data_IF_811922508661
#
_entry.id   IF_811922508661
#
_cell.length_a   1.000
_cell.length_b   1.000
_cell.length_c   1.000
_cell.angle_alpha   90.00
_cell.angle_beta   90.00
_cell.angle_gamma   90.00
#
_symmetry.space_group_name_H-M   'P 1'
#
loop_
_entity.id
_entity.type
_entity.pdbx_description
1 polymer ?
#
# COMPACT_ATOMS: atom_id res chain seq x y z
N UNK A 1 -0.64 28.44 -19.17
CA UNK A 1 0.81 28.51 -19.28
C UNK A 1 1.64 27.32 -19.87
N UNK A 2 2.20 27.73 -20.71
CA UNK A 2 3.13 26.90 -21.60
C UNK A 2 3.85 25.32 -20.42
N UNK A 3 4.14 24.59 -20.46
CA UNK A 3 4.96 23.50 -19.82
C UNK A 3 6.10 23.69 -20.12
N UNK A 4 6.99 22.95 -18.56
CA UNK A 4 8.38 22.86 -18.58
C UNK A 4 9.04 22.62 -20.17
N UNK A 5 8.25 21.36 -20.55
CA UNK A 5 8.77 20.68 -22.06
C UNK A 5 8.52 21.62 -23.14
N UNK A 6 7.14 22.79 -23.72
CA UNK A 6 7.07 23.59 -24.26
C UNK A 6 8.22 24.92 -24.33
N UNK A 7 8.64 25.10 -22.67
CA UNK A 7 9.45 26.31 -22.64
C UNK A 7 11.00 25.56 -23.17
N UNK A 8 11.02 24.67 -23.10
CA UNK A 8 12.69 24.18 -23.37
C UNK A 8 12.85 23.73 -24.56
N UNK A 9 11.57 23.65 -25.27
CA UNK A 9 11.49 22.81 -26.90
C UNK A 9 11.88 21.32 -26.75
N UNK A 10 11.71 20.80 -25.70
CA UNK A 10 12.22 19.15 -24.95
C UNK A 10 10.65 18.41 -25.28
N UNK A 11 11.10 17.18 -26.12
CA UNK A 11 10.13 15.68 -25.93
C UNK A 11 10.14 16.07 -24.37
N UNK A 12 8.67 15.82 -23.97
CA UNK A 12 8.18 15.52 -22.30
C UNK A 12 9.10 14.15 -21.75
N UNK A 13 9.08 13.11 -22.35
CA UNK A 13 9.74 11.68 -21.70
C UNK A 13 10.85 12.12 -22.16
N UNK A 14 12.12 12.77 -22.67
CA UNK A 14 13.04 12.72 -22.74
C UNK A 14 13.86 13.62 -21.53
N UNK A 15 12.74 14.68 -21.56
CA UNK A 15 13.13 15.61 -20.12
C UNK A 15 12.78 14.95 -18.85
N UNK A 16 11.62 13.73 -18.88
CA UNK A 16 11.64 12.99 -17.74
C UNK A 16 12.65 12.29 -17.43
N UNK A 17 12.93 11.62 -18.51
CA UNK A 17 14.24 10.56 -18.55
C UNK A 17 15.37 10.99 -17.88
N UNK A 18 15.94 12.59 -18.78
CA UNK A 18 17.20 13.01 -18.42
C UNK A 18 17.02 13.65 -17.01
N UNK A 19 16.08 13.91 -16.85
CA UNK A 19 15.46 14.78 -15.05
C UNK A 19 15.87 13.29 -14.12
N UNK A 20 15.10 12.20 -14.01
CA UNK A 20 15.79 10.85 -13.85
C UNK A 20 17.00 10.67 -13.76
N UNK A 21 17.71 10.01 -14.57
CA UNK A 21 19.09 10.04 -14.48
C UNK A 21 19.85 11.04 -14.33
N UNK A 22 19.87 12.40 -14.69
CA UNK A 22 20.04 13.61 -13.58
C UNK A 22 20.57 12.96 -12.16
N UNK A 23 19.29 13.09 -11.44
CA UNK A 23 19.33 12.70 -10.05
C UNK A 23 19.91 11.37 -9.61
N UNK A 24 19.47 10.49 -10.37
CA UNK A 24 20.28 8.74 -10.28
C UNK A 24 22.01 9.33 -9.96
N UNK A 25 22.36 9.70 -11.04
CA UNK A 25 23.76 10.03 -11.08
C UNK A 25 24.82 10.97 -10.05
N UNK A 26 23.89 12.32 -9.50
CA UNK A 26 23.72 12.99 -8.66
C UNK A 26 23.96 12.17 -7.12
N UNK A 27 22.67 11.50 -7.24
CA UNK A 27 22.89 10.36 -5.76
C UNK A 27 23.99 9.35 -5.57
N UNK A 28 23.96 8.62 -6.80
CA UNK A 28 25.01 7.86 -6.99
C UNK A 28 26.21 8.16 -6.53
N UNK A 29 26.90 9.34 -7.31
CA UNK A 29 28.30 9.80 -7.58
C UNK A 29 28.00 10.82 -5.88
N UNK A 30 27.15 10.96 -5.42
CA UNK A 30 27.66 11.14 -3.99
C UNK A 30 27.60 10.50 -2.82
N UNK A 31 26.70 9.96 -3.21
CA UNK A 31 26.83 8.36 -2.10
C UNK A 31 28.67 7.47 -2.16
N UNK A 32 29.14 7.90 -3.72
CA UNK A 32 30.26 7.48 -3.90
C UNK A 32 31.69 8.12 -3.41
N UNK A 33 31.42 9.46 -4.16
CA UNK A 33 32.48 10.91 -3.46
C UNK A 33 31.99 11.37 -1.97
N UNK A 34 31.36 11.42 -1.94
CA UNK A 34 30.49 11.63 0.18
C UNK A 34 30.23 10.77 1.00
N UNK A 35 30.60 9.92 0.90
CA UNK A 35 30.10 8.75 1.55
C UNK A 35 29.35 8.91 3.10
N UNK A 36 29.95 9.91 3.75
CA UNK A 36 29.65 10.07 5.27
C UNK A 36 28.62 11.20 4.72
N UNK A 37 28.23 11.92 4.21
CA UNK A 37 27.47 12.56 4.13
C UNK A 37 26.37 12.43 3.17
N UNK A 38 26.29 11.50 1.95
CA UNK A 38 25.20 11.43 1.51
C UNK A 38 24.56 10.37 1.67
N UNK A 39 25.88 9.09 1.75
CA UNK A 39 24.98 7.68 2.21
C UNK A 39 24.57 7.89 3.33
N UNK A 40 25.73 7.95 4.16
CA UNK A 40 25.35 7.47 5.69
C UNK A 40 24.55 8.87 6.52
N UNK A 41 24.65 9.95 6.28
CA UNK A 41 23.77 10.76 7.05
C UNK A 41 22.64 11.14 6.22
N UNK A 42 22.28 10.62 5.00
CA UNK A 42 21.19 10.85 4.18
C UNK A 42 20.45 9.68 3.98
N UNK A 43 21.41 8.84 2.56
CA UNK A 43 20.40 8.19 2.17
C UNK A 43 20.17 6.79 3.17
N UNK A 44 21.62 5.80 3.90
CA UNK A 44 21.23 5.49 4.82
C UNK A 44 20.38 6.10 6.30
N UNK A 45 20.89 7.45 6.67
CA UNK A 45 19.93 7.43 7.91
C UNK A 45 18.52 7.13 7.79
N UNK A 46 17.79 8.56 6.26
CA UNK A 46 16.63 8.30 5.98
C UNK A 46 15.47 7.49 5.40
N UNK A 47 16.46 6.29 4.80
CA UNK A 47 16.00 5.04 3.54
C UNK A 47 16.37 3.79 4.37
N UNK A 48 17.48 3.62 4.07
CA UNK A 48 17.84 2.17 4.18
C UNK A 48 18.06 1.76 5.80
N UNK A 49 18.65 2.60 6.71
CA UNK A 49 19.20 2.14 8.19
C UNK A 49 17.57 2.17 8.71
N UNK A 50 16.69 2.61 8.87
CA UNK A 50 15.26 2.07 9.02
C UNK A 50 15.06 0.44 8.90
N UNK A 51 15.09 0.72 7.72
CA UNK A 51 15.03 -0.57 6.85
C UNK A 51 15.70 -2.10 7.55
N UNK A 52 16.69 -1.72 7.52
CA UNK A 52 17.84 -2.63 7.94
C UNK A 52 17.37 -2.93 9.75
N UNK A 53 17.10 -1.77 10.61
CA UNK A 53 16.64 -2.16 11.65
C UNK A 53 15.45 -2.99 11.88
N UNK A 54 14.34 -2.12 11.11
CA UNK A 54 13.56 -3.52 11.05
C UNK A 54 13.46 -4.87 10.70
N UNK A 55 14.28 -5.39 9.41
CA UNK A 55 14.84 -6.39 9.26
C UNK A 55 15.82 -7.22 10.04
N UNK A 56 16.19 -6.85 11.12
CA UNK A 56 16.68 -7.44 12.26
C UNK A 56 16.08 -7.13 13.68
N UNK A 57 14.92 -6.60 13.70
CA UNK A 57 13.79 -6.56 15.03
C UNK A 57 15.09 -5.99 15.58
N UNK A 58 15.65 -5.24 15.28
CA UNK A 58 16.43 -4.39 16.33
C UNK A 58 15.64 -2.60 16.69
N UNK A 59 15.92 -2.60 18.06
CA UNK A 59 15.55 -1.39 18.34
C UNK A 59 15.46 0.37 17.23
N UNK A 60 17.23 0.29 17.33
CA UNK A 60 17.70 1.20 16.05
C UNK A 60 18.67 0.82 15.44
N UNK A 61 19.37 0.91 14.33
CA UNK A 61 20.39 0.70 14.13
C UNK A 61 21.36 2.21 13.85
N UNK A 62 22.44 1.98 13.99
CA UNK A 62 23.46 3.16 13.75
C UNK A 62 24.54 2.81 13.02
N UNK A 63 25.33 3.87 12.53
CA UNK A 63 26.31 3.92 11.47
C UNK A 63 27.69 4.21 12.33
N UNK A 64 28.24 3.47 12.75
CA UNK A 64 29.88 3.48 13.34
C UNK A 64 30.99 2.86 12.36
N UNK A 65 32.11 4.25 11.91
CA UNK A 65 33.09 3.62 10.66
C UNK A 65 32.85 3.04 9.86
N UNK A 66 31.75 3.33 8.86
CA UNK A 66 31.64 2.46 7.91
C UNK A 66 30.66 1.83 7.64
N UNK A 67 30.42 1.04 9.15
CA UNK A 67 28.99 -0.42 9.12
C UNK A 67 28.17 0.11 9.71
N UNK A 68 27.05 -1.03 9.51
CA UNK A 68 25.79 -0.86 10.73
C UNK A 68 25.82 -1.77 11.41
N UNK A 69 25.91 -1.50 12.88
CA UNK A 69 25.72 -2.24 14.17
C UNK A 69 24.22 -1.57 14.52
N UNK A 70 23.53 -3.02 14.97
CA UNK A 70 21.99 -2.64 15.65
C UNK A 70 22.27 -3.02 17.08
N UNK A 71 21.54 -2.17 17.54
CA UNK A 71 21.27 -2.23 19.13
C UNK A 71 19.78 -2.56 19.35
N UNK A 72 19.65 -3.57 20.62
CA UNK A 72 18.08 -3.84 20.82
C UNK A 72 18.06 -3.25 22.33
N UNK A 73 18.51 -2.20 23.06
CA UNK A 73 18.31 -1.60 23.84
C UNK A 73 18.13 -0.14 23.66
N UNK A 74 16.73 0.26 23.94
CA UNK A 74 16.05 2.04 23.72
C UNK A 74 17.34 2.97 24.27
N UNK A 75 17.86 2.53 25.66
CA UNK A 75 18.68 3.21 26.57
C UNK A 75 20.29 3.55 25.89
N UNK A 76 20.44 1.93 25.08
CA UNK A 76 21.55 2.29 23.58
C UNK A 76 21.34 3.30 22.31
N UNK A 77 19.96 3.39 22.19
CA UNK A 77 19.93 3.68 20.83
C UNK A 77 19.93 5.47 21.28
N UNK A 78 19.63 5.66 22.56
CA UNK A 78 19.63 7.20 22.86
C UNK A 78 20.70 8.12 23.13
N UNK A 79 21.75 6.44 23.44
CA UNK A 79 22.95 7.09 23.68
C UNK A 79 23.92 7.01 22.49
N UNK A 80 23.72 6.80 21.83
CA UNK A 80 24.71 6.51 20.13
C UNK A 80 24.46 7.75 19.78
N UNK A 81 25.84 7.73 19.28
CA UNK A 81 26.20 9.12 18.61
C UNK A 81 24.95 9.34 16.84
N UNK A 82 24.85 10.14 16.61
CA UNK A 82 24.10 10.18 15.30
C UNK A 82 24.93 10.20 14.05
N UNK A 83 24.72 9.36 12.74
CA UNK A 83 22.94 8.97 12.57
C UNK A 83 22.42 7.91 13.37
N UNK A 84 21.34 7.58 13.79
CA UNK A 84 20.74 6.69 14.31
C UNK A 84 19.71 6.80 13.88
N UNK A 85 19.54 5.35 13.30
CA UNK A 85 17.78 4.79 12.85
C UNK A 85 17.28 4.29 13.15
N UNK A 86 15.71 4.39 13.55
CA UNK A 86 14.71 3.70 13.94
C UNK A 86 13.64 2.83 12.71
N UNK A 87 13.48 2.09 12.67
CA UNK A 87 11.75 1.14 12.21
C UNK A 87 10.79 2.29 11.86
N UNK A 88 10.21 2.57 10.81
CA UNK A 88 9.14 2.95 10.44
C UNK A 88 9.56 4.27 9.73
N UNK A 89 8.85 5.23 9.75
CA UNK A 89 8.62 6.78 8.66
C UNK A 89 9.66 7.75 9.04
N UNK A 90 10.43 8.72 9.05
CA UNK A 90 10.65 10.08 9.52
C UNK A 90 10.07 11.04 8.49
N UNK A 91 10.02 12.41 8.53
CA UNK A 91 9.08 13.26 7.45
C UNK A 91 10.10 13.28 6.84
N UNK A 92 11.30 13.00 6.68
CA UNK A 92 11.80 13.32 5.60
C UNK A 92 11.98 12.14 4.51
N UNK A 93 11.98 10.84 5.19
CA UNK A 93 11.51 9.68 4.36
C UNK A 93 10.64 10.03 3.66
N UNK A 94 9.31 10.38 4.56
CA UNK A 94 8.25 10.28 3.90
C UNK A 94 7.73 11.05 3.01
N UNK A 95 8.19 12.26 2.88
CA UNK A 95 8.51 13.42 2.04
C UNK A 95 9.06 12.78 0.62
N UNK A 96 10.40 12.27 0.93
CA UNK A 96 11.14 11.68 -0.06
C UNK A 96 10.49 10.14 -1.04
N UNK A 97 9.91 9.53 -0.41
CA UNK A 97 8.62 8.59 -0.87
C UNK A 97 7.52 9.31 -1.75
N UNK A 98 6.92 9.92 -1.26
CA UNK A 98 6.19 10.98 -1.60
C UNK A 98 6.70 11.32 -3.39
N UNK A 99 7.99 12.07 -3.50
CA UNK A 99 8.69 12.51 -4.41
C UNK A 99 9.00 11.67 -5.76
N UNK A 100 9.19 10.51 -4.70
CA UNK A 100 9.38 9.35 -5.82
C UNK A 100 8.13 8.66 -6.66
N UNK A 101 6.92 8.65 -5.53
CA UNK A 101 5.75 7.94 -6.11
C UNK A 101 5.38 9.08 -7.51
N UNK A 102 5.16 10.20 -7.12
CA UNK A 102 4.87 11.31 -8.14
C UNK A 102 5.59 11.13 -9.65
N UNK A 103 7.04 11.24 -9.32
CA UNK A 103 7.98 11.12 -10.48
C UNK A 103 7.70 9.60 -11.27
N UNK A 104 7.48 8.38 -10.30
CA UNK A 104 7.01 7.31 -11.20
C UNK A 104 5.58 7.16 -11.61
N UNK A 105 4.54 7.86 -11.20
CA UNK A 105 3.47 7.99 -11.46
C UNK A 105 3.16 8.42 -13.25
N UNK A 106 4.26 9.81 -13.19
CA UNK A 106 4.76 10.27 -14.23
C UNK A 106 5.11 9.25 -15.55
N UNK A 107 6.24 8.84 -15.38
CA UNK A 107 7.17 7.84 -15.62
C UNK A 107 5.75 6.49 -16.18
N UNK A 108 4.85 5.87 -15.75
CA UNK A 108 3.94 4.81 -15.86
C UNK A 108 3.17 5.15 -16.78
N UNK A 109 2.90 6.80 -16.93
CA UNK A 109 2.37 7.40 -17.74
C UNK A 109 2.68 7.25 -19.26
N UNK A 110 4.09 7.68 -19.27
CA UNK A 110 4.38 7.22 -20.57
C UNK A 110 4.85 5.71 -21.13
N UNK A 111 4.82 5.29 -20.15
CA UNK A 111 4.91 3.30 -20.41
C UNK A 111 3.28 3.07 -20.85
N UNK A 112 2.52 3.53 -19.97
CA UNK A 112 1.29 2.87 -20.47
C UNK A 112 0.90 3.65 -22.05
N UNK A 113 1.39 4.73 -22.58
CA UNK A 113 1.41 4.67 -23.46
C UNK A 113 2.33 4.22 -24.48
N UNK A 114 3.07 4.28 -24.26
CA UNK A 114 4.49 3.42 -24.94
C UNK A 114 3.84 2.11 -25.74
N UNK A 115 2.76 0.86 -24.47
CA UNK A 115 2.75 -0.23 -24.62
C UNK A 115 1.09 -0.06 -24.98
N UNK A 116 0.87 0.89 -25.44
CA UNK A 116 -0.62 1.23 -26.13
C UNK A 116 -1.78 0.83 -24.96
N UNK A 117 -1.27 0.86 -24.06
CA UNK A 117 -2.60 0.52 -22.22
C UNK A 117 -2.99 1.06 -21.80
N UNK A 118 -4.49 1.14 -20.94
CA UNK A 118 -5.13 2.12 -20.23
C UNK A 118 -5.87 3.20 -21.20
N UNK A 119 -6.42 2.65 -22.18
CA UNK A 119 -7.10 3.65 -22.95
C UNK A 119 -8.75 3.21 -22.66
N UNK A 120 -9.00 1.90 -22.35
CA UNK A 120 -10.30 1.79 -21.43
C UNK A 120 -10.26 1.17 -20.00
N UNK A 121 -11.11 1.19 -19.69
CA UNK A 121 -11.59 0.84 -17.79
C UNK A 121 -11.06 -0.55 -17.61
N UNK A 122 -10.83 -1.45 -18.21
CA UNK A 122 -10.94 -2.70 -18.22
C UNK A 122 -9.45 -2.96 -17.43
N UNK A 123 -8.41 -1.92 -17.86
CA UNK A 123 -7.02 -2.22 -16.88
C UNK A 123 -6.96 -2.12 -15.47
N UNK A 124 -8.21 -1.17 -15.19
CA UNK A 124 -8.65 -0.96 -13.77
C UNK A 124 -8.83 -2.36 -12.99
N UNK A 125 -9.48 -3.26 -13.31
CA UNK A 125 -10.19 -4.56 -13.41
C UNK A 125 -8.94 -5.13 -13.43
N UNK A 126 -8.38 -5.51 -14.30
CA UNK A 126 -7.47 -6.66 -14.36
C UNK A 126 -6.12 -6.55 -13.75
N UNK A 127 -6.03 -5.19 -13.07
CA UNK A 127 -4.97 -4.62 -11.85
C UNK A 127 -5.06 -4.94 -10.19
N UNK A 128 -6.87 -5.02 -9.99
CA UNK A 128 -7.47 -5.21 -8.60
C UNK A 128 -6.76 -6.46 -8.00
N UNK A 129 -6.37 -7.87 -8.43
CA UNK A 129 -6.12 -9.08 -7.88
C UNK A 129 -4.32 -8.53 -7.47
N UNK A 130 -4.06 -7.94 -8.07
CA UNK A 130 -2.06 -7.09 -7.81
C UNK A 130 -2.52 -6.23 -6.09
N UNK A 131 -3.69 -5.18 -6.37
CA UNK A 131 -3.61 -4.18 -5.28
C UNK A 131 -4.00 -5.33 -3.95
N UNK A 132 -4.85 -6.49 -4.09
CA UNK A 132 -5.08 -7.48 -3.39
C UNK A 132 -3.80 -8.22 -2.83
N UNK A 133 -2.82 -8.80 -3.51
CA UNK A 133 -1.83 -9.48 -3.20
C UNK A 133 -1.27 -8.75 -2.91
N UNK A 134 -0.82 -7.26 -2.98
CA UNK A 134 0.65 -5.88 -1.91
C UNK A 134 -0.12 -6.23 -0.61
N UNK A 135 -1.42 -6.37 -0.26
CA UNK A 135 -1.57 -6.91 1.03
C UNK A 135 -1.78 -7.92 1.60
N UNK A 136 -2.14 -8.74 1.09
CA UNK A 136 -1.32 -10.43 1.61
C UNK A 136 0.00 -10.82 1.67
N UNK A 137 1.10 -9.64 0.84
CA UNK A 137 2.27 -10.33 0.97
C UNK A 137 2.90 -9.23 1.67
N UNK A 138 2.33 -8.37 2.33
CA UNK A 138 2.60 -8.08 3.47
C UNK A 138 2.40 -8.49 5.19
N UNK A 139 0.87 -9.68 4.39
CA UNK A 139 0.64 -10.37 5.95
C UNK A 139 1.83 -11.63 5.92
N UNK A 140 2.46 -12.24 4.73
CA UNK A 140 3.40 -12.97 4.71
C UNK A 140 5.07 -12.15 5.58
N UNK A 141 5.24 -11.00 5.29
CA UNK A 141 5.75 -10.42 6.20
C UNK A 141 5.09 -10.60 7.89
N UNK A 142 4.30 -10.43 7.83
CA UNK A 142 3.69 -9.79 9.61
C UNK A 142 3.69 -11.65 10.33
N UNK A 143 3.40 -12.76 9.51
CA UNK A 143 3.44 -14.05 9.58
C UNK A 143 4.86 -14.73 9.79
N UNK A 144 6.03 -13.74 9.11
CA UNK A 144 7.12 -14.46 9.16
C UNK A 144 7.91 -13.81 10.70
N UNK A 145 7.67 -12.47 10.58
CA UNK A 145 8.36 -11.65 11.96
C UNK A 145 7.49 -12.26 13.04
N UNK A 146 6.51 -12.98 13.62
CA UNK A 146 5.79 -13.81 14.38
C UNK A 146 6.40 -15.15 14.57
N UNK A 147 7.59 -16.00 13.87
CA UNK A 147 7.84 -17.19 13.78
C UNK A 147 9.57 -17.05 14.56
N UNK A 148 9.46 -17.96 15.62
CA UNK A 148 10.59 -18.02 16.36
C UNK A 148 12.03 -18.13 15.26
N UNK A 149 11.47 -18.99 14.53
CA UNK A 149 12.12 -19.65 13.36
C UNK A 149 11.77 -18.87 12.16
N UNK A 150 12.13 -17.92 11.52
CA UNK A 150 11.91 -17.02 10.30
C UNK A 150 11.76 -17.93 9.54
N UNK A 151 11.18 -18.63 8.42
CA UNK A 151 11.26 -18.73 6.70
C UNK A 151 11.77 -17.78 6.08
N UNK A 152 11.89 -16.80 5.96
CA UNK A 152 12.17 -15.68 5.32
C UNK A 152 13.09 -14.97 6.32
N UNK A 153 14.48 -15.38 6.34
CA UNK A 153 15.50 -14.44 6.74
C UNK A 153 16.20 -13.32 6.26
N UNK A 154 17.04 -12.69 6.67
CA UNK A 154 17.75 -11.64 6.41
C UNK A 154 18.98 -12.00 4.95
N UNK A 155 18.72 -11.85 4.16
CA UNK A 155 18.62 -10.15 3.42
C UNK A 155 16.86 -10.26 2.88
N UNK A 156 16.71 -11.42 2.87
CA UNK A 156 15.10 -11.75 1.74
C UNK A 156 14.13 -10.90 2.42
N UNK A 157 14.15 -10.95 3.62
CA UNK A 157 13.11 -10.08 4.08
C UNK A 157 12.52 -9.02 4.01
N UNK A 158 13.65 -8.12 3.92
CA UNK A 158 13.85 -6.84 3.36
C UNK A 158 12.90 -6.54 1.99
N UNK A 159 12.40 -7.62 1.01
CA UNK A 159 11.60 -7.18 0.24
C UNK A 159 10.44 -7.23 0.65
N UNK A 160 9.71 -7.89 1.92
CA UNK A 160 8.97 -7.72 1.96
C UNK A 160 8.25 -6.62 3.13
N UNK A 161 9.90 -5.90 3.60
CA UNK A 161 9.38 -4.40 4.53
C UNK A 161 9.22 -3.64 4.03
N UNK A 162 8.53 -2.96 4.75
CA UNK A 162 8.44 -1.27 4.28
C UNK A 162 8.99 -0.04 4.55
N UNK A 163 9.56 0.72 3.34
CA UNK A 163 8.55 0.64 2.23
C UNK A 163 9.10 -0.07 0.61
N UNK A 164 10.30 -0.82 1.22
CA UNK A 164 10.74 -1.74 0.04
C UNK A 164 9.68 -2.76 -1.07
N UNK A 165 8.80 -2.98 0.02
CA UNK A 165 7.94 -4.13 -0.78
C UNK A 165 6.81 -3.50 -1.83
N UNK A 166 6.96 -1.93 -1.51
CA UNK A 166 6.03 -1.21 -2.77
C UNK A 166 6.75 -1.58 -4.11
N UNK A 167 8.02 -1.14 -3.50
CA UNK A 167 8.88 -1.83 -5.12
C UNK A 167 8.83 -3.32 -5.46
N UNK A 168 8.68 -3.99 -4.74
CA UNK A 168 8.46 -5.28 -4.94
C UNK A 168 7.24 -5.91 -5.56
N UNK A 169 5.79 -5.37 -4.94
CA UNK A 169 4.94 -5.74 -5.85
C UNK A 169 4.49 -4.68 -6.84
N UNK A 170 5.04 -3.80 -7.10
CA UNK A 170 5.33 -2.95 -8.43
C UNK A 170 6.19 -3.53 -9.20
N UNK A 171 7.11 -3.83 -9.34
CA UNK A 171 8.09 -5.20 -10.00
C UNK A 171 7.99 -6.51 -10.33
N UNK A 172 6.77 -6.76 -9.55
CA UNK A 172 5.83 -8.09 -10.20
C UNK A 172 5.02 -7.54 -11.06
N UNK A 173 4.04 -6.60 -10.56
CA UNK A 173 3.14 -5.83 -11.69
C UNK A 173 3.72 -5.62 -13.18
N UNK A 174 4.69 -4.79 -12.73
CA UNK A 174 5.43 -4.27 -13.92
C UNK A 174 5.40 -5.52 -14.81
N UNK A 175 6.20 -6.39 -14.66
CA UNK A 175 6.54 -7.97 -15.40
C UNK A 175 5.80 -8.45 -15.97
N UNK A 176 4.41 -8.54 -15.04
CA UNK A 176 3.40 -9.27 -15.02
C UNK A 176 2.36 -8.38 -16.63
N UNK A 177 2.37 -6.95 -16.18
CA UNK A 177 1.55 -5.61 -17.67
C UNK A 177 2.82 -6.04 -18.82
N UNK A 178 4.15 -5.56 -18.69
CA UNK A 178 4.99 -5.99 -20.05
C UNK A 178 5.35 -7.48 -20.20
N UNK A 179 4.65 -8.59 -19.89
CA UNK A 179 4.85 -9.92 -20.47
C UNK A 179 3.34 -10.05 -21.00
N UNK A 180 2.35 -9.84 -20.64
CA UNK A 180 0.80 -9.85 -21.09
C UNK A 180 1.13 -8.65 -22.27
N UNK A 181 1.44 -7.57 -22.46
CA UNK A 181 1.55 -7.26 -23.30
C UNK A 181 2.51 -7.32 -24.73
N UNK A 182 3.88 -7.82 -24.58
CA UNK A 182 4.01 -8.97 -25.29
C UNK A 182 3.38 -9.61 -25.89
N UNK A 183 2.83 -10.24 -25.02
CA UNK A 183 1.82 -11.97 -25.14
C UNK A 183 0.82 -11.14 -26.29
N UNK A 184 0.13 -10.40 -26.21
CA UNK A 184 -0.72 -9.48 -27.30
C UNK A 184 -0.05 -8.80 -28.60
N UNK A 185 0.97 -8.42 -28.34
CA UNK A 185 1.13 -7.55 -29.82
C UNK A 185 1.68 -8.82 -30.53
N UNK A 186 2.49 -9.68 -29.92
CA UNK A 186 3.15 -10.79 -30.81
C UNK A 186 1.58 -12.30 -31.18
N UNK A 187 0.55 -11.75 -30.79
CA UNK A 187 -0.89 -12.32 -31.25
C UNK A 187 -1.04 -13.77 -30.51
N UNK A 188 -0.07 -13.82 -29.60
CA UNK A 188 -0.44 -15.57 -28.82
C UNK A 188 -2.12 -15.29 -27.92
N UNK A 189 -2.40 -14.23 -27.20
CA UNK A 189 -3.35 -14.00 -26.76
C UNK A 189 -4.05 -12.81 -27.44
N UNK A 190 -5.56 -12.64 -27.39
CA UNK A 190 -6.46 -12.26 -27.90
C UNK A 190 -6.23 -10.55 -27.53
N UNK A 191 -5.65 -10.38 -26.24
CA UNK A 191 -5.98 -9.16 -25.62
C UNK A 191 -5.00 -9.37 -24.18
N UNK A 192 -4.18 -8.02 -24.03
CA UNK A 192 -3.47 -7.92 -22.57
C UNK A 192 -4.56 -8.42 -21.15
N UNK A 193 -5.66 -8.19 -21.49
CA UNK A 193 -6.43 -7.94 -20.01
C UNK A 193 -6.51 -9.10 -19.37
N UNK A 194 -7.05 -9.69 -19.83
CA UNK A 194 -6.90 -11.68 -19.61
C UNK A 194 -5.71 -12.16 -19.19
N UNK A 195 -3.77 -12.12 -19.78
CA UNK A 195 -3.23 -12.63 -19.30
C UNK A 195 -2.69 -11.53 -17.76
N UNK A 196 -2.93 -10.25 -17.33
CA UNK A 196 -2.72 -9.75 -16.48
C UNK A 196 -3.58 -9.80 -15.38
N UNK A 197 -5.01 -10.54 -15.45
CA UNK A 197 -5.56 -10.73 -14.65
C UNK A 197 -5.44 -11.89 -14.32
N UNK A 198 -4.92 -12.95 -15.20
CA UNK A 198 -4.76 -14.58 -14.75
C UNK A 198 -3.27 -14.49 -14.02
N UNK A 199 -2.29 -13.09 -14.29
CA UNK A 199 -1.25 -13.77 -13.19
C UNK A 199 -1.07 -12.85 -11.86
N UNK A 200 -2.11 -11.72 -12.02
CA UNK A 200 -2.62 -11.12 -11.07
C UNK A 200 -3.04 -12.00 -9.60
N UNK A 201 -4.28 -13.08 -10.36
CA UNK A 201 -5.05 -13.72 -9.30
C UNK A 201 -3.92 -15.43 -9.13
N UNK A 202 -2.64 -15.64 -9.89
CA UNK A 202 -2.44 -16.60 -9.65
C UNK A 202 -0.88 -16.08 -8.72
N UNK A 203 -0.64 -15.06 -8.44
CA UNK A 203 -0.07 -14.51 -7.79
C UNK A 203 -0.67 -14.67 -6.13
N UNK A 204 -1.79 -14.14 -6.08
CA UNK A 204 -2.85 -13.73 -4.95
C UNK A 204 -3.28 -14.71 -4.53
N UNK A 205 -3.46 -15.72 -5.13
CA UNK A 205 -3.50 -17.63 -4.69
C UNK A 205 -2.70 -18.17 -3.93
N UNK A 206 -1.44 -17.97 -4.91
CA UNK A 206 -0.37 -18.46 -3.95
C UNK A 206 0.30 -17.79 -2.83
N UNK A 207 0.15 -16.45 -2.54
CA UNK A 207 0.61 -15.99 -1.62
C UNK A 207 -1.01 -16.36 -0.65
N UNK A 208 -2.18 -16.28 -0.75
CA UNK A 208 -3.10 -16.69 0.20
C UNK A 208 -3.01 -18.10 0.62
N UNK A 209 -2.36 -19.11 -0.09
CA UNK A 209 -2.08 -20.58 0.24
C UNK A 209 -1.05 -20.84 1.28
N UNK A 210 -0.22 -19.84 0.74
CA UNK A 210 0.93 -19.59 1.82
C UNK A 210 0.61 -19.40 3.21
N UNK A 211 -0.14 -17.89 3.36
CA UNK A 211 -0.67 -17.97 4.51
C UNK A 211 -2.05 -18.73 5.26
N UNK A 212 -2.63 -19.70 4.15
CA UNK A 212 -3.65 -20.60 4.87
C UNK A 212 -2.83 -21.67 5.24
N UNK A 213 -1.41 -22.08 4.91
CA UNK A 213 -0.68 -23.18 5.23
C UNK A 213 -0.10 -22.87 6.54
N UNK A 214 0.37 -21.34 6.62
CA UNK A 214 0.92 -20.80 7.78
C UNK A 214 -0.02 -20.64 8.94
N UNK A 215 -1.35 -20.94 9.10
CA UNK A 215 -2.49 -21.22 10.27
C UNK A 215 -2.74 -22.43 10.36
N UNK A 216 -2.24 -23.41 9.53
CA UNK A 216 -2.93 -24.59 9.45
C UNK A 216 -1.79 -25.53 9.79
N UNK A 217 -0.25 -25.28 9.59
CA UNK A 217 0.22 -26.27 10.14
C UNK A 217 0.62 -26.56 11.38
N UNK A 218 0.95 -27.73 11.92
CA UNK A 218 1.04 -28.04 13.35
C UNK A 218 1.60 -26.50 14.01
N UNK A 219 2.78 -26.39 13.80
CA UNK A 219 3.98 -25.15 14.07
C UNK A 219 3.45 -24.30 13.12
N UNK A 220 2.92 -23.95 12.46
CA UNK A 220 2.68 -22.69 12.03
C UNK A 220 2.39 -21.28 12.62
N UNK A 221 3.16 -20.42 12.54
CA UNK A 221 3.11 -18.94 13.33
C UNK A 221 1.30 -18.31 13.50
N UNK A 222 0.85 -18.57 12.29
CA UNK A 222 -0.61 -18.16 12.07
C UNK A 222 -1.73 -18.62 12.86
N UNK A 223 -2.39 -18.46 13.10
CA UNK A 223 -3.98 -18.84 13.94
C UNK A 223 -5.57 -18.66 12.97
N UNK A 224 -5.69 -19.80 12.42
CA UNK A 224 -6.66 -19.17 11.42
C UNK A 224 -8.49 -19.01 12.20
N UNK A 225 -9.18 -17.27 11.78
CA UNK A 225 -10.24 -16.96 12.56
C UNK A 225 -11.27 -16.45 11.14
N UNK A 226 -11.95 -17.96 10.72
CA UNK A 226 -12.44 -18.14 9.68
C UNK A 226 -13.47 -16.87 9.74
N UNK A 227 -14.34 -16.63 11.10
CA UNK A 227 -15.07 -15.72 11.63
C UNK A 227 -14.95 -14.40 11.04
N UNK A 228 -14.05 -13.94 11.22
CA UNK A 228 -13.38 -12.26 11.09
C UNK A 228 -13.44 -12.18 9.82
N UNK A 229 -12.83 -12.96 8.55
CA UNK A 229 -13.00 -12.36 7.29
C UNK A 229 -14.32 -12.54 6.85
N UNK A 230 -15.32 -13.06 7.06
CA UNK A 230 -16.43 -12.82 7.10
C UNK A 230 -17.00 -11.85 7.07
N UNK A 231 -17.26 -11.40 8.81
CA UNK A 231 -17.54 -10.04 9.04
C UNK A 231 -17.27 -9.49 8.66
N UNK A 232 -15.80 -8.89 8.28
CA UNK A 232 -15.28 -7.79 7.57
C UNK A 232 -15.55 -7.65 6.31
N UNK A 233 -15.91 -8.45 5.11
CA UNK A 233 -16.47 -8.84 4.18
C UNK A 233 -17.67 -8.32 4.29
N UNK A 234 -18.72 -9.05 4.70
CA UNK A 234 -20.17 -8.55 4.79
C UNK A 234 -20.26 -7.06 5.18
N UNK A 235 -19.66 -6.90 6.28
CA UNK A 235 -19.49 -5.28 7.11
C UNK A 235 -19.60 -4.19 5.86
N UNK A 236 -18.37 -4.56 4.87
CA UNK A 236 -17.36 -3.58 3.80
C UNK A 236 -18.77 -3.67 2.62
N UNK A 237 -19.30 -5.06 2.81
CA UNK A 237 -20.05 -4.62 1.32
C UNK A 237 -21.57 -4.12 1.57
N UNK A 238 -22.25 -4.04 2.49
CA UNK A 238 -23.79 -3.68 3.27
C UNK A 238 -23.08 -2.16 3.50
N UNK A 239 -21.71 -1.69 3.90
CA UNK A 239 -21.18 -0.12 3.79
C UNK A 239 -21.35 0.26 2.73
N UNK A 240 -20.33 -0.75 1.73
CA UNK A 240 -20.36 0.17 -0.11
C UNK A 240 -21.28 0.12 -0.60
N UNK A 241 -22.21 -0.77 -0.72
CA UNK A 241 -23.68 -1.01 -1.30
C UNK A 241 -24.33 0.26 -0.58
N UNK A 242 -24.62 0.61 0.40
CA UNK A 242 -25.33 1.61 1.26
C UNK A 242 -24.82 2.92 0.86
N UNK A 243 -23.59 3.06 0.90
CA UNK A 243 -22.85 4.05 -0.09
C UNK A 243 -23.49 4.55 -0.95
N UNK A 244 -23.23 3.71 -1.96
CA UNK A 244 -23.43 3.75 -3.06
C UNK A 244 -24.91 3.98 -3.88
N UNK A 245 -26.01 3.37 -3.00
CA UNK A 245 -27.19 3.52 -2.94
C UNK A 245 -27.45 5.17 -2.91
N UNK A 246 -26.99 5.46 -1.86
CA UNK A 246 -27.14 6.88 -0.90
C UNK A 246 -27.06 7.58 -2.19
N UNK A 247 -25.61 7.67 -2.97
CA UNK A 247 -25.52 8.09 -4.21
C UNK A 247 -25.97 8.13 -5.24
N UNK A 248 -26.63 7.15 -5.58
CA UNK A 248 -27.50 7.08 -6.75
C UNK A 248 -28.62 7.23 -6.78
N UNK A 249 -29.10 7.48 -5.23
CA UNK A 249 -30.46 8.49 -5.01
C UNK A 249 -30.56 10.27 -4.51
N UNK A 250 -29.35 10.12 -3.89
CA UNK A 250 -29.18 11.89 -3.69
C UNK A 250 -28.73 12.59 -4.40
N UNK A 251 -27.12 12.10 -4.85
CA UNK A 251 -26.56 12.59 -5.72
C UNK A 251 -25.71 11.93 -6.22
N UNK A 252 -26.54 11.58 -8.07
CA UNK A 252 -25.82 10.77 -9.33
C UNK A 252 -24.58 11.27 -10.30
N UNK A 253 -24.65 12.52 -10.09
CA UNK A 253 -23.41 13.98 -10.47
C UNK A 253 -22.43 12.80 -9.68
N UNK A 254 -21.57 12.47 -8.48
CA UNK A 254 -20.95 11.70 -7.84
C UNK A 254 -20.36 10.99 -8.50
N UNK A 255 -21.47 9.94 -9.41
CA UNK A 255 -20.62 8.57 -9.93
C UNK A 255 -20.47 8.50 -11.31
N UNK A 256 -21.12 9.40 -11.62
CA UNK A 256 -21.19 10.21 -13.18
C UNK A 256 -19.53 9.53 -14.06
N UNK A 257 -18.78 10.09 -14.07
CA UNK A 257 -17.34 9.71 -14.32
C UNK A 257 -17.02 8.49 -14.18
N UNK A 258 -16.82 7.91 -12.60
CA UNK A 258 -16.37 6.54 -12.57
C UNK A 258 -16.53 4.94 -12.64
N UNK A 259 -18.08 5.23 -12.43
CA UNK A 259 -19.42 4.35 -12.88
C UNK A 259 -18.57 2.79 -11.55
N UNK A 260 -18.39 1.69 -12.50
CA UNK A 260 -18.23 0.43 -11.34
C UNK A 260 -16.61 0.49 -11.00
N UNK A 261 -16.04 1.53 -11.14
CA UNK A 261 -14.64 1.57 -10.52
C UNK A 261 -14.89 2.43 -9.21
N UNK A 262 -15.75 3.90 -9.52
CA UNK A 262 -15.84 4.03 -8.32
C UNK A 262 -16.39 3.41 -7.23
N UNK A 263 -17.39 1.89 -7.43
CA UNK A 263 -17.85 1.58 -6.37
C UNK A 263 -17.00 0.94 -5.84
N UNK A 264 -15.84 0.14 -6.60
CA UNK A 264 -14.74 -1.01 -6.51
C UNK A 264 -13.41 0.07 -5.33
N UNK A 265 -13.72 1.98 -5.50
CA UNK A 265 -12.49 2.48 -4.64
C UNK A 265 -13.57 2.54 -3.70
N UNK A 266 -14.36 2.77 -3.35
CA UNK A 266 -15.68 2.82 -1.86
C UNK A 266 -15.44 1.76 -1.42
N UNK A 267 -15.84 0.42 -1.97
CA UNK A 267 -15.63 -0.95 -1.54
C UNK A 267 -14.39 -0.80 -0.88
N UNK A 268 -13.15 -0.85 -1.30
CA UNK A 268 -12.30 -1.09 -0.85
C UNK A 268 -11.57 -0.03 0.20
N UNK A 269 -12.09 1.18 0.47
CA UNK A 269 -11.83 2.28 1.43
C UNK A 269 -12.92 1.55 2.32
N UNK A 270 -13.81 0.69 2.19
CA UNK A 270 -14.53 0.31 3.09
C UNK A 270 -14.26 -1.28 3.83
N UNK A 271 -13.90 -1.75 3.08
CA UNK A 271 -12.74 -3.19 3.97
C UNK A 271 -11.71 -2.54 4.52
N UNK A 272 -11.04 -1.42 4.73
CA UNK A 272 -10.01 -0.65 5.26
C UNK A 272 -10.78 -0.53 6.88
N UNK A 273 -11.41 0.65 6.05
CA UNK A 273 -12.79 0.62 7.55
C UNK A 273 -13.08 -0.23 8.61
N UNK A 274 -13.31 -1.51 8.03
CA UNK A 274 -14.36 -2.48 8.33
C UNK A 274 -13.52 -2.69 9.28
N UNK A 275 -12.38 -3.46 8.18
CA UNK A 275 -11.20 -4.12 9.16
C UNK A 275 -10.41 -3.61 10.31
N UNK A 276 -10.26 -1.99 10.28
CA UNK A 276 -9.73 -1.50 11.48
C UNK A 276 -10.97 -1.25 12.94
N UNK A 277 -12.03 -1.26 12.40
CA UNK A 277 -13.41 -1.68 13.42
C UNK A 277 -13.78 -2.79 14.20
N UNK A 278 -13.46 -3.98 12.94
CA UNK A 278 -13.51 -5.45 13.74
C UNK A 278 -12.21 -5.75 14.83
N UNK A 279 -11.07 -5.43 14.06
CA UNK A 279 -9.47 -5.48 14.23
C UNK A 279 -9.63 -4.85 15.48
N UNK A 280 -9.73 -3.27 15.38
CA UNK A 280 -9.36 -2.96 16.84
C UNK A 280 -10.74 -3.24 18.35
N UNK A 281 -12.02 -3.06 18.11
CA UNK A 281 -13.04 -2.99 18.75
C UNK A 281 -13.64 -4.40 18.93
N UNK A 282 -13.84 -5.49 17.91
CA UNK A 282 -14.52 -6.22 18.18
C UNK A 282 -14.06 -8.14 17.74
N UNK A 283 -12.67 -8.23 17.64
CA UNK A 283 -12.13 -9.22 17.37
C UNK A 283 -12.17 -10.27 19.09
N UNK A 284 -12.62 -9.69 20.47
CA UNK A 284 -12.60 -10.64 21.67
C UNK A 284 -13.98 -11.10 21.07
N UNK A 285 -15.02 -9.65 21.02
CA UNK A 285 -16.26 -10.96 20.61
C UNK A 285 -16.54 -11.27 19.74
N UNK A 286 -15.67 -11.75 18.49
CA UNK A 286 -15.60 -12.86 17.68
C UNK A 286 -14.93 -14.02 18.13
N UNK A 287 -14.39 -14.23 19.62
CA UNK A 287 -13.66 -15.01 19.99
C UNK A 287 -12.16 -15.36 19.45
N UNK A 288 -11.78 -14.44 18.50
CA UNK A 288 -10.40 -14.28 17.97
C UNK A 288 -8.86 -13.57 18.97
N UNK A 289 -9.57 -12.69 19.91
CA UNK A 289 -8.45 -12.20 20.97
C UNK A 289 -8.16 -10.84 20.59
N UNK A 290 -7.63 -9.90 21.15
CA UNK A 290 -6.98 -8.65 20.61
C UNK A 290 -5.32 -8.80 20.02
N UNK A 291 -5.63 -8.63 18.97
CA UNK A 291 -4.35 -8.95 17.61
C UNK A 291 -3.97 -7.43 16.71
N UNK A 292 -4.88 -6.50 16.71
CA UNK A 292 -4.56 -5.60 16.16
C UNK A 292 -4.29 -3.90 16.82
N UNK A 293 -3.44 -3.12 16.62
CA UNK A 293 -2.65 -1.79 17.27
C UNK A 293 -2.58 -0.98 16.39
N UNK A 294 -3.70 0.40 16.89
CA UNK A 294 -3.39 1.59 15.74
C UNK A 294 -2.50 1.99 15.03
N UNK A 295 -1.55 1.50 14.25
CA UNK A 295 -0.39 2.01 13.34
C UNK A 295 -0.41 3.41 12.87
N UNK A 296 -1.56 3.98 12.21
CA UNK A 296 -1.66 5.46 11.60
C UNK A 296 -1.70 6.48 12.68
N UNK A 297 -1.18 7.59 12.14
CA UNK A 297 -1.68 9.02 13.25
C UNK A 297 -2.90 9.69 13.10
N UNK A 298 -3.31 9.21 12.08
CA UNK A 298 -4.83 9.61 11.51
C UNK A 298 -6.27 8.69 12.24
N UNK A 299 -5.31 7.38 12.33
CA UNK A 299 -6.54 6.79 12.95
C UNK A 299 -6.43 6.32 14.88
N UNK A 300 -5.42 6.53 14.86
CA UNK A 300 -4.96 6.61 16.51
C UNK A 300 -5.83 8.07 17.08
N UNK A 301 -5.60 8.99 16.49
CA UNK A 301 -6.44 10.57 16.74
C UNK A 301 -7.99 10.12 17.01
N UNK A 302 -8.32 9.44 15.50
CA UNK A 302 -10.08 9.44 15.74
C UNK A 302 -10.55 8.77 16.61
N UNK A 303 -9.94 7.60 17.07
CA UNK A 303 -9.55 6.51 18.25
C UNK A 303 -9.68 7.06 20.05
N UNK A 304 -8.79 7.69 19.58
CA UNK A 304 -8.50 8.78 21.38
C UNK A 304 -9.74 10.08 21.19
N UNK A 305 -9.98 10.75 20.37
CA UNK A 305 -10.79 11.73 20.05
C UNK A 305 -12.26 11.04 20.41
N UNK A 306 -12.58 9.90 19.75
CA UNK A 306 -13.75 9.57 19.77
C UNK A 306 -14.06 8.32 21.26
N UNK A 307 -13.16 8.03 21.98
CA UNK A 307 -13.01 7.40 23.14
C UNK A 307 -13.06 8.28 24.05
N UNK A 308 -12.36 9.75 23.63
CA UNK A 308 -12.73 11.00 24.90
C UNK A 308 -14.36 11.63 25.07
N UNK A 309 -14.33 11.57 23.78
CA UNK A 309 -16.06 11.98 23.84
C UNK A 309 -17.24 11.64 24.09
N UNK A 310 -17.70 10.04 23.98
CA UNK A 310 -18.58 9.16 24.10
C UNK A 310 -18.35 8.86 25.14
N UNK A 311 -19.47 8.33 26.31
CA UNK A 311 -19.45 7.87 27.72
C UNK A 311 -19.47 6.67 27.41
N UNK A 312 -18.95 6.34 28.81
CA UNK A 312 -18.32 5.15 28.71
C UNK A 312 -19.27 3.57 28.36
N UNK A 313 -20.49 3.76 29.06
CA UNK A 313 -22.03 3.06 28.40
C UNK A 313 -21.95 2.77 27.59
N UNK A 314 -21.70 4.13 26.45
CA UNK A 314 -22.19 4.06 25.08
C UNK A 314 -20.71 3.76 24.56
N UNK A 315 -19.38 3.53 24.70
CA UNK A 315 -18.34 3.00 24.00
C UNK A 315 -18.28 1.80 24.46
N UNK A 316 -18.31 0.94 25.46
CA UNK A 316 -18.31 -0.45 25.77
C UNK A 316 -19.44 -1.49 25.28
N UNK A 317 -20.39 -0.48 24.09
CA UNK A 317 -21.03 -1.42 23.48
C UNK A 317 -20.99 -1.21 21.80
N UNK A 318 -20.26 0.46 21.56
CA UNK A 318 -19.91 0.12 20.01
C UNK A 318 -19.11 0.41 19.63
N UNK A 319 -17.54 0.33 20.79
CA UNK A 319 -16.63 0.63 20.25
C UNK A 319 -15.92 2.32 20.07
N UNK A 320 -14.97 2.44 19.47
CA UNK A 320 -14.34 3.78 19.22
C UNK A 320 -13.73 3.99 18.06
N UNK A 321 -13.59 2.86 17.01
CA UNK A 321 -13.22 2.75 15.55
C UNK A 321 -14.24 3.41 14.49
N UNK A 322 -15.43 3.29 15.03
CA UNK A 322 -16.58 3.44 13.90
C UNK A 322 -16.46 4.69 13.15
N UNK A 323 -16.03 5.28 13.80
CA UNK A 323 -15.90 7.03 13.09
C UNK A 323 -14.46 7.45 11.71
N UNK A 324 -13.86 6.32 11.91
CA UNK A 324 -12.96 5.58 10.93
C UNK A 324 -13.48 5.24 9.74
N UNK A 325 -14.42 4.38 9.80
CA UNK A 325 -14.95 4.11 8.49
C UNK A 325 -16.05 4.86 7.90
N UNK A 326 -16.68 5.93 8.56
CA UNK A 326 -17.38 7.05 8.19
C UNK A 326 -16.42 8.10 6.96
N UNK A 327 -15.46 8.03 8.08
CA UNK A 327 -14.47 9.27 7.13
C UNK A 327 -13.47 8.37 6.09
N UNK A 328 -13.34 7.51 6.28
CA UNK A 328 -13.20 6.39 4.83
C UNK A 328 -13.88 6.25 3.99
N UNK A 329 -15.42 5.93 3.62
CA UNK A 329 -16.61 6.18 3.08
C UNK A 329 -16.75 7.76 2.65
N UNK A 330 -16.66 8.64 3.31
CA UNK A 330 -16.97 9.70 2.72
C UNK A 330 -15.53 10.38 1.63
N UNK A 331 -14.60 10.16 2.31
CA UNK A 331 -13.03 10.83 1.63
C UNK A 331 -13.66 9.70 0.53
N UNK A 332 -13.55 8.53 0.53
CA UNK A 332 -13.84 7.81 -0.88
C UNK A 332 -14.75 8.37 -2.07
N UNK A 333 -15.70 8.78 -1.35
CA UNK A 333 -17.04 9.69 -2.08
C UNK A 333 -16.35 10.78 -2.76
N UNK A 334 -15.88 11.65 -2.12
CA UNK A 334 -14.60 13.05 -2.52
C UNK A 334 -14.31 12.73 -3.57
N UNK A 335 -13.52 12.00 -3.54
CA UNK A 335 -12.29 11.42 -4.18
C UNK A 335 -13.38 10.73 -5.42
N UNK A 336 -14.15 9.63 -5.44
CA UNK A 336 -14.77 9.50 -6.90
C UNK A 336 -15.31 10.53 -7.74
N UNK A 337 -16.09 11.71 -6.57
CA UNK A 337 -16.69 12.52 -6.79
C UNK A 337 -15.64 13.70 -7.86
N UNK A 338 -14.54 13.69 -7.65
CA UNK A 338 -13.70 14.37 -8.40
C UNK A 338 -12.96 13.93 -9.54
N UNK A 339 -13.76 12.84 -10.11
CA UNK A 339 -13.38 12.31 -10.99
C UNK A 339 -14.57 11.82 -12.23
N UNK A 340 -14.61 13.38 -12.75
CA UNK A 340 -15.77 13.39 -13.86
C UNK A 340 -15.93 12.79 -14.88
N UNK A 341 -16.52 12.64 -15.78
CA UNK A 341 -16.69 12.27 -17.40
C UNK A 341 -15.69 12.75 -18.15
N UNK A 342 -15.31 13.99 -17.92
CA UNK A 342 -14.69 15.20 -18.51
C UNK A 342 -13.11 14.46 -18.45
N UNK A 343 -12.42 14.12 -17.64
CA UNK A 343 -11.24 13.83 -16.82
C UNK A 343 -10.78 12.42 -17.67
N UNK A 344 -11.87 11.32 -17.64
CA UNK A 344 -11.52 10.20 -18.93
C UNK A 344 -11.88 10.28 -20.08
N UNK A 345 -12.65 11.19 -20.64
CA UNK A 345 -12.79 11.41 -21.97
C UNK A 345 -11.26 12.42 -22.17
N UNK A 346 -10.79 13.18 -21.42
CA UNK A 346 -9.29 14.21 -22.09
C UNK A 346 -8.21 13.06 -21.67
N UNK A 347 -8.38 12.15 -20.11
CA UNK A 347 -6.49 11.82 -20.35
C UNK A 347 -7.28 10.58 -19.59
N UNK A 348 -7.86 9.46 -20.40
CA UNK A 348 -7.82 8.12 -19.62
C UNK A 348 -6.82 7.05 -18.80
N UNK A 349 -5.81 7.26 -19.40
CA UNK A 349 -4.71 6.87 -18.59
C UNK A 349 -4.83 7.17 -17.57
N UNK A 350 -4.67 8.86 -17.52
CA UNK A 350 -4.01 9.37 -15.99
C UNK A 350 -4.93 8.76 -15.43
N UNK A 351 -6.56 9.25 -15.92
CA UNK A 351 -7.65 8.83 -14.53
C UNK A 351 -7.84 7.29 -13.86
N UNK A 352 -7.41 6.88 -14.74
CA UNK A 352 -6.90 4.88 -14.63
C UNK A 352 -6.36 4.44 -13.63
N UNK A 353 -4.82 5.45 -14.46
CA UNK A 353 -3.79 5.17 -12.97
C UNK A 353 -3.96 5.85 -11.80
N UNK A 354 -4.99 7.39 -12.03
CA UNK A 354 -4.91 7.65 -9.88
C UNK A 354 -5.71 6.97 -9.59
N UNK A 355 -6.71 6.23 -10.22
CA UNK A 355 -7.98 5.44 -9.48
C UNK A 355 -7.27 3.79 -9.08
N UNK A 356 -6.55 3.51 -9.86
CA UNK A 356 -5.65 2.44 -9.16
C UNK A 356 -4.89 2.86 -7.64
N UNK A 357 -4.53 3.79 -8.19
CA UNK A 357 -3.94 4.28 -6.81
C UNK A 357 -4.21 4.53 -5.83
N UNK A 358 -5.86 5.52 -5.64
CA UNK A 358 -6.78 5.42 -4.80
C UNK A 358 -6.98 4.31 -4.10
N UNK A 359 -7.75 3.46 -5.16
CA UNK A 359 -8.19 2.16 -4.79
C UNK A 359 -7.44 1.07 -3.90
N UNK A 360 -5.53 1.13 -4.07
CA UNK A 360 -4.15 0.74 -3.59
C UNK A 360 -4.10 1.32 -2.32
N UNK A 361 -4.58 2.71 -1.86
CA UNK A 361 -4.25 3.44 -0.91
C UNK A 361 -5.22 2.93 0.39
N UNK A 362 -6.82 2.30 0.27
CA UNK A 362 -7.52 1.69 0.78
C UNK A 362 -7.38 0.63 0.55
N UNK A 363 -7.78 -0.14 -0.82
CA UNK A 363 -7.33 -1.73 0.00
C UNK A 363 -6.11 -2.44 0.36
N UNK A 364 -5.41 -1.85 -0.13
CA UNK A 364 -4.00 -2.46 -0.10
C UNK A 364 -4.09 -2.48 1.90
N UNK A 365 -3.88 -1.18 2.55
CA UNK A 365 -4.05 -1.54 4.11
C UNK A 365 -5.52 -2.52 4.56
N UNK A 366 -6.43 -2.22 3.79
CA UNK A 366 -7.66 -3.13 3.83
C UNK A 366 -7.46 -4.45 4.25
N UNK A 367 -7.00 -5.18 3.42
CA UNK A 367 -6.87 -6.71 2.58
C UNK A 367 -5.39 -6.98 3.64
N UNK A 368 -4.39 -6.05 4.32
CA UNK A 368 -3.68 -6.64 4.94
C UNK A 368 -4.45 -6.84 6.24
N UNK A 369 -5.01 -5.47 6.85
CA UNK A 369 -5.83 -5.49 8.08
C UNK A 369 -6.60 -6.90 8.21
N UNK A 370 -7.64 -6.85 7.27
CA UNK A 370 -8.70 -7.99 7.39
C UNK A 370 -8.03 -9.26 7.26
N UNK A 371 -6.41 -9.75 6.41
CA UNK A 371 -6.10 -11.05 6.60
C UNK A 371 -5.15 -11.06 7.96
N UNK A 372 -4.56 -10.37 8.56
CA UNK A 372 -3.81 -10.18 9.58
C UNK A 372 -4.59 -10.55 10.55
N UNK A 373 -6.02 -9.99 10.79
CA UNK A 373 -6.95 -10.01 11.77
C UNK A 373 -7.51 -11.42 11.44
N UNK A 374 -7.58 -12.06 10.49
CA UNK A 374 -8.06 -12.76 10.21
C UNK A 374 -6.46 -14.44 10.10
N UNK A 375 -6.10 -14.43 10.39
CA UNK A 375 -4.47 -15.09 10.63
C UNK A 375 -3.93 -14.79 12.12
N UNK A 376 -4.49 -13.81 12.45
CA UNK A 376 -3.82 -13.58 14.11
C UNK A 376 -2.43 -13.29 14.44
N UNK A 377 -2.09 -12.59 13.55
CA UNK A 377 -0.71 -12.07 13.48
C UNK A 377 -0.50 -10.45 13.90
#
# INVERSE_FOLDING_TARGET
MATVAERLDVEPLRLWTGSVLALLVALIGGSLLFPRTVYDGFVWHFFWGPVQADAKSAVCAIREGGATRYLYETAACSAAPEPVAYPGYTLVSEVGYVVILLVALSGLVFLLRALDLGTDRELFFSLLPFVFFGGALRVVEDVTDAAADPLIGYPLNTLLISPVIYFTVFGVTLAAVVASAALADRNVVGDYTRPLLGSGVAVLVATLFFLLWSAVAPDGPGTFYPQVIVVILVGSTASAVGTWWLIERVAPAVNAGTGRMGFVVVWGHAVDGVANVVGLDWMVALGAGPNLVPKHPVNRGIVEITGATLPADVLAVTGDTWPFLIVKLVAATVVVWLFDEQIFDENPRYAILLMIAILAVGLGPGTRDMLRATFGV
#
